data_IF_260167390790
#
_entry.id   IF_260167390790
#
_cell.length_a   1.000
_cell.length_b   1.000
_cell.length_c   1.000
_cell.angle_alpha   90.00
_cell.angle_beta   90.00
_cell.angle_gamma   90.00
#
_symmetry.space_group_name_H-M   'P 1'
#
loop_
_entity.id
_entity.type
_entity.pdbx_description
1 polymer ?
#
# COMPACT_ATOMS: atom_id res chain seq x y z
N UNK A 1 8.08 24.01 40.00
CA UNK A 1 9.37 24.45 38.81
C UNK A 1 9.99 22.84 38.40
N UNK A 2 9.96 21.76 39.05
CA UNK A 2 9.82 20.65 37.98
C UNK A 2 9.01 20.50 36.82
N UNK A 3 7.53 20.78 37.09
CA UNK A 3 6.50 20.27 36.32
C UNK A 3 6.55 21.24 34.65
N UNK A 4 6.68 22.48 35.10
CA UNK A 4 6.97 23.09 34.04
C UNK A 4 8.21 22.97 32.47
N UNK A 5 9.20 22.46 33.50
CA UNK A 5 10.53 21.85 32.77
C UNK A 5 10.24 20.37 32.31
N UNK A 6 9.75 19.66 32.90
CA UNK A 6 8.73 18.20 32.03
C UNK A 6 7.60 18.49 31.44
N UNK A 7 6.73 19.25 31.25
CA UNK A 7 5.98 19.82 29.99
C UNK A 7 6.52 20.60 29.44
N UNK A 8 7.58 20.81 29.30
CA UNK A 8 8.67 21.59 28.20
C UNK A 8 8.59 20.22 27.84
N UNK A 9 10.01 19.67 28.08
CA UNK A 9 10.54 18.75 27.50
C UNK A 9 9.06 17.36 26.65
N UNK A 10 8.03 16.91 27.31
CA UNK A 10 7.18 16.61 26.80
C UNK A 10 6.77 17.25 25.57
N UNK A 11 6.12 18.15 25.60
CA UNK A 11 5.78 18.86 24.47
C UNK A 11 7.01 18.82 23.49
N UNK A 12 8.30 19.58 23.42
CA UNK A 12 9.54 19.16 22.86
C UNK A 12 9.17 17.88 21.84
N UNK A 13 9.87 16.72 22.59
CA UNK A 13 9.39 15.44 21.91
C UNK A 13 8.13 14.98 20.68
N UNK A 14 6.96 15.57 21.08
CA UNK A 14 5.90 15.33 20.61
C UNK A 14 5.75 16.54 19.56
N UNK A 15 6.42 17.36 19.40
CA UNK A 15 6.64 18.08 18.81
C UNK A 15 7.72 17.65 17.73
N UNK A 16 8.87 16.99 17.89
CA UNK A 16 9.72 16.42 16.95
C UNK A 16 9.24 15.00 16.37
N UNK A 17 8.03 14.14 16.91
CA UNK A 17 8.12 12.75 16.39
C UNK A 17 6.98 13.30 15.27
N UNK A 18 5.95 14.93 15.22
CA UNK A 18 4.83 15.51 14.58
C UNK A 18 5.84 16.04 13.64
N UNK A 19 7.01 16.69 13.59
CA UNK A 19 7.71 17.58 12.41
C UNK A 19 8.09 15.75 11.86
N UNK A 20 8.72 14.81 12.47
CA UNK A 20 8.82 13.91 11.28
C UNK A 20 7.67 13.33 10.70
N UNK A 21 6.88 13.21 11.21
CA UNK A 21 5.56 12.59 10.17
C UNK A 21 5.19 13.65 9.52
N UNK A 22 5.15 15.12 9.76
CA UNK A 22 5.13 15.91 8.25
C UNK A 22 6.41 15.65 6.93
N UNK A 23 7.29 15.69 7.98
CA UNK A 23 8.33 15.55 6.80
C UNK A 23 8.20 13.93 5.80
N UNK A 24 7.61 12.55 6.82
CA UNK A 24 7.52 11.83 5.54
C UNK A 24 6.36 12.33 4.40
N UNK A 25 5.40 12.80 5.61
CA UNK A 25 4.45 12.92 3.95
C UNK A 25 4.92 14.07 3.28
N UNK A 26 5.44 14.93 3.30
CA UNK A 26 6.16 16.16 2.37
C UNK A 26 6.98 14.88 1.34
N UNK A 27 7.63 14.19 1.79
CA UNK A 27 8.79 13.29 1.04
C UNK A 27 7.77 12.75 0.09
N UNK A 28 7.06 12.13 0.09
CA UNK A 28 6.12 10.89 -0.18
C UNK A 28 4.91 11.93 -0.91
N UNK A 29 4.59 12.82 -0.80
CA UNK A 29 4.18 13.37 -1.69
C UNK A 29 3.18 13.24 -3.13
N UNK A 30 4.37 12.75 -3.65
CA UNK A 30 4.87 12.05 -5.45
C UNK A 30 4.41 10.87 -5.33
N UNK A 31 5.26 10.39 -4.10
CA UNK A 31 5.16 8.70 -4.01
C UNK A 31 4.02 7.85 -4.34
N UNK A 32 3.76 7.13 -5.30
CA UNK A 32 2.34 6.71 -5.78
C UNK A 32 1.68 5.42 -4.88
N UNK A 33 0.43 5.22 -4.46
CA UNK A 33 -0.16 4.80 -3.47
C UNK A 33 0.77 5.15 -1.65
N UNK A 34 1.32 6.19 -1.66
CA UNK A 34 1.32 6.08 -0.50
C UNK A 34 0.37 6.42 0.34
N UNK A 35 0.34 6.02 1.50
CA UNK A 35 -0.74 6.67 2.10
C UNK A 35 -0.23 7.79 3.87
N UNK A 36 -0.85 8.82 3.81
CA UNK A 36 -0.44 9.56 4.90
C UNK A 36 -1.11 9.30 6.24
N UNK A 37 0.46 9.73 7.18
CA UNK A 37 0.48 9.24 8.63
C UNK A 37 -0.32 10.51 8.83
N UNK A 38 -1.47 10.22 10.07
CA UNK A 38 -2.23 11.56 10.83
C UNK A 38 -1.26 11.28 12.47
N UNK A 39 -1.11 12.09 13.00
CA UNK A 39 -1.15 12.33 14.57
C UNK A 39 -1.71 12.89 15.21
N UNK A 40 -2.35 12.74 16.46
CA UNK A 40 -3.60 12.98 17.23
C UNK A 40 -2.62 13.09 18.75
N UNK A 41 -3.03 14.69 19.03
CA UNK A 41 -2.39 14.39 20.69
C UNK A 41 -3.07 15.14 21.71
N UNK A 42 -2.53 14.33 22.95
CA UNK A 42 -3.23 14.39 24.23
C UNK A 42 -2.97 15.29 25.01
N UNK A 43 -3.57 16.74 25.44
CA UNK A 43 -2.52 17.59 26.46
C UNK A 43 -3.52 17.23 27.68
N UNK A 44 -2.16 16.79 28.69
CA UNK A 44 -2.12 16.44 30.00
C UNK A 44 -1.50 17.48 31.07
N UNK A 45 -1.75 17.95 32.05
CA UNK A 45 -0.68 18.61 33.01
C UNK A 45 0.60 18.43 32.91
N UNK A 46 1.01 17.33 32.06
CA UNK A 46 2.48 17.37 31.92
C UNK A 46 2.58 17.34 30.36
N UNK A 47 2.23 18.09 29.76
CA UNK A 47 2.75 18.63 28.26
C UNK A 47 1.57 17.73 27.25
N UNK A 48 2.29 18.69 25.67
CA UNK A 48 1.32 17.58 24.82
C UNK A 48 2.07 16.14 24.80
N UNK A 49 1.51 15.19 24.71
CA UNK A 49 2.14 13.86 24.28
C UNK A 49 1.33 13.11 22.62
N UNK A 50 1.73 12.79 22.12
CA UNK A 50 1.09 11.87 20.46
C UNK A 50 0.16 10.71 21.20
N UNK A 51 -1.13 10.97 21.02
CA UNK A 51 -2.08 9.93 21.76
C UNK A 51 -1.76 8.27 20.71
N UNK A 52 -1.61 9.30 19.27
CA UNK A 52 -1.76 8.27 17.95
C UNK A 52 -1.34 8.84 17.10
N UNK A 53 -0.64 7.85 16.33
CA UNK A 53 -0.34 7.83 14.69
C UNK A 53 -0.74 6.91 13.86
N UNK A 54 -1.57 6.96 13.24
CA UNK A 54 -2.59 5.98 12.26
C UNK A 54 -2.12 6.44 11.06
N UNK A 55 -2.67 5.62 9.80
CA UNK A 55 -2.69 6.01 8.76
C UNK A 55 -4.12 6.34 8.25
N UNK A 56 -3.95 7.57 6.82
CA UNK A 56 -5.06 8.02 6.38
C UNK A 56 -5.35 6.18 5.06
N UNK A 57 -6.31 5.93 5.40
CA UNK A 57 -7.03 4.78 4.30
C UNK A 57 -7.66 5.44 3.36
N UNK A 58 -8.03 6.90 3.28
CA UNK A 58 -9.08 7.15 2.41
C UNK A 58 -8.03 6.83 0.95
N UNK A 59 -8.45 6.74 0.38
CA UNK A 59 -7.95 6.79 -1.26
C UNK A 59 -7.55 7.72 -1.93
N UNK A 60 -6.20 7.85 -2.54
CA UNK A 60 -5.66 8.88 -3.46
C UNK A 60 -6.91 8.88 -4.61
N UNK A 61 -6.34 10.13 -5.29
CA UNK A 61 -7.16 9.99 -6.62
C UNK A 61 -5.90 9.09 -7.84
N UNK A 62 -6.72 8.75 -8.78
CA UNK A 62 -5.96 8.31 -10.22
C UNK A 62 -5.10 9.23 -10.72
N UNK A 63 -4.11 8.99 -11.34
CA UNK A 63 -3.21 9.55 -12.74
C UNK A 63 -2.73 8.60 -13.45
N UNK A 64 -2.93 9.49 -14.82
CA UNK A 64 -1.74 8.57 -15.72
C UNK A 64 -0.45 8.18 -15.14
N UNK A 65 -0.30 6.60 -15.37
CA UNK A 65 1.01 6.08 -15.20
C UNK A 65 1.17 6.12 -16.39
N UNK A 66 2.69 5.51 -16.29
CA UNK A 66 3.88 5.51 -17.57
C UNK A 66 3.84 4.17 -18.54
N UNK A 67 2.97 3.30 -17.57
CA UNK A 67 2.72 2.03 -19.03
C UNK A 67 1.25 2.09 -18.53
N UNK A 68 1.15 0.66 -19.67
CA UNK A 68 -0.36 -0.18 -19.81
C UNK A 68 -0.50 -1.28 -18.17
N UNK A 69 1.07 -1.57 -17.76
CA UNK A 69 1.20 -2.13 -16.88
C UNK A 69 1.17 -1.73 -16.02
N UNK A 70 1.16 -0.75 -15.31
CA UNK A 70 0.63 0.32 -14.07
C UNK A 70 -0.73 0.01 -13.74
N UNK A 71 -1.11 0.01 -12.42
CA UNK A 71 -2.42 -0.40 -12.17
C UNK A 71 -3.09 0.22 -10.92
N UNK A 72 -4.29 0.55 -10.97
CA UNK A 72 -5.19 1.54 -9.68
C UNK A 72 -6.06 0.48 -9.33
N UNK A 73 -5.59 0.13 -7.84
CA UNK A 73 -6.86 -0.10 -7.58
C UNK A 73 -8.03 0.41 -6.94
N UNK A 74 -9.37 0.58 -7.27
CA UNK A 74 -10.00 1.43 -7.62
C UNK A 74 -11.24 0.82 -6.62
N UNK A 75 -11.10 0.73 -4.83
CA UNK A 75 -11.89 0.16 -3.72
C UNK A 75 -10.98 -0.07 -2.44
N UNK A 76 -11.38 -0.67 -1.85
CA UNK A 76 -10.65 -1.40 -0.82
C UNK A 76 -10.17 -2.70 -0.85
N UNK A 77 -8.58 -2.27 -0.94
CA UNK A 77 -7.82 -3.56 -0.79
C UNK A 77 -6.61 -3.78 -0.98
N UNK A 78 -6.21 -4.18 -1.34
CA UNK A 78 -4.21 -4.42 -2.07
C UNK A 78 -4.29 -5.05 -2.92
N UNK A 79 -2.93 -4.75 -3.59
CA UNK A 79 -2.54 -6.09 -4.53
C UNK A 79 -1.67 -6.71 -3.53
N UNK A 80 -1.39 -8.49 -3.74
CA UNK A 80 -0.85 -9.81 -3.09
C UNK A 80 0.99 -9.72 -4.22
N UNK A 81 1.54 -9.68 -3.14
CA UNK A 81 3.25 -9.58 -3.56
C UNK A 81 3.45 -10.96 -2.71
N UNK A 82 4.60 -11.18 -3.51
CA UNK A 82 5.88 -12.48 -3.15
C UNK A 82 7.22 -11.85 -2.94
N UNK A 83 7.40 -11.64 -1.83
CA UNK A 83 8.95 -11.12 -1.78
C UNK A 83 9.80 -12.03 -2.42
N UNK A 84 11.18 -11.95 -3.10
CA UNK A 84 12.25 -13.05 -2.93
C UNK A 84 12.30 -14.25 -1.89
N UNK A 85 11.95 -13.76 -0.74
CA UNK A 85 12.38 -14.71 0.39
C UNK A 85 10.62 -15.54 0.56
N UNK A 86 10.32 -15.51 -0.40
CA UNK A 86 8.55 -16.46 -0.56
C UNK A 86 7.92 -15.51 0.43
N UNK A 87 7.82 -14.85 1.53
CA UNK A 87 6.49 -14.27 2.19
C UNK A 87 5.88 -13.00 1.35
N UNK A 88 4.65 -13.48 1.85
CA UNK A 88 3.78 -12.38 1.21
C UNK A 88 3.36 -11.32 2.05
N UNK A 89 3.06 -10.33 0.81
CA UNK A 89 3.40 -8.90 1.12
C UNK A 89 2.18 -8.05 0.39
N UNK A 90 1.49 -7.24 1.00
CA UNK A 90 0.50 -6.57 0.33
C UNK A 90 0.84 -4.95 -0.15
N UNK A 91 0.19 -4.26 -0.68
CA UNK A 91 0.74 -3.25 -1.20
C UNK A 91 -0.56 -2.19 -2.00
N UNK A 92 -0.38 -0.76 -2.05
CA UNK A 92 -1.05 0.12 -2.93
C UNK A 92 -0.75 0.69 -4.17
N UNK A 93 0.54 0.21 -4.41
CA UNK A 93 1.99 1.17 -5.39
C UNK A 93 1.48 -0.20 -6.21
N UNK A 94 0.65 0.76 -7.62
CA UNK A 94 0.45 0.10 -8.88
C UNK A 94 1.78 0.14 -9.67
N UNK A 95 2.83 0.26 -9.47
CA UNK A 95 4.30 0.27 -10.43
C UNK A 95 4.75 -1.02 -10.76
N UNK A 96 4.10 -1.68 -11.85
CA UNK A 96 4.19 -3.29 -11.92
C UNK A 96 5.11 -2.70 -13.18
N UNK A 97 6.25 -4.09 -13.50
CA UNK A 97 6.19 -3.89 -14.92
C UNK A 97 6.19 -5.58 -15.14
N UNK A 98 6.72 -6.25 -16.31
CA UNK A 98 7.18 -7.19 -16.83
C UNK A 98 8.43 -7.28 -16.48
N UNK A 99 9.23 -8.19 -16.32
CA UNK A 99 10.74 -8.52 -16.70
C UNK A 99 11.10 -8.93 -18.10
N UNK A 100 12.13 -8.99 -18.29
CA UNK A 100 12.93 -10.19 -19.09
C UNK A 100 12.85 -11.71 -19.40
N UNK A 101 11.95 -12.24 -18.05
CA UNK A 101 11.84 -13.31 -18.12
C UNK A 101 10.30 -13.82 -18.01
N UNK A 102 9.55 -12.55 -18.38
CA UNK A 102 7.83 -12.50 -18.58
C UNK A 102 7.35 -12.45 -16.78
N UNK A 103 8.49 -12.61 -15.69
CA UNK A 103 7.72 -12.64 -14.29
C UNK A 103 6.70 -10.83 -14.33
N UNK A 104 5.90 -10.45 -14.02
CA UNK A 104 5.16 -9.51 -13.51
C UNK A 104 5.85 -8.94 -12.01
N UNK A 105 6.92 -7.90 -11.77
CA UNK A 105 7.29 -7.56 -10.83
C UNK A 105 6.92 -6.12 -10.27
N UNK A 106 6.85 -5.72 -9.03
CA UNK A 106 7.00 -4.44 -8.23
C UNK A 106 8.17 -3.61 -8.39
N UNK A 107 8.36 -2.54 -8.49
CA UNK A 107 9.63 -2.18 -8.03
C UNK A 107 10.49 -2.96 -7.28
N UNK A 108 9.55 -3.05 -6.26
CA UNK A 108 11.08 -3.75 -4.99
C UNK A 108 11.38 -5.04 -5.35
N UNK A 109 11.15 -5.56 -6.48
CA UNK A 109 11.57 -6.75 -6.95
C UNK A 109 10.52 -8.16 -6.41
N UNK A 110 9.66 -7.43 -5.66
CA UNK A 110 8.58 -8.72 -5.25
C UNK A 110 7.34 -9.06 -6.11
N UNK A 111 7.25 -10.24 -6.64
CA UNK A 111 6.17 -10.76 -7.50
C UNK A 111 5.22 -10.83 -7.57
N UNK A 112 4.22 -10.06 -8.79
CA UNK A 112 2.64 -10.18 -8.10
C UNK A 112 1.94 -11.31 -8.14
N UNK A 113 1.46 -11.69 -7.36
CA UNK A 113 0.13 -12.67 -7.11
C UNK A 113 -0.76 -12.76 -8.02
N UNK A 114 -1.16 -13.78 -8.63
CA UNK A 114 -2.55 -13.71 -9.29
C UNK A 114 -3.08 -15.13 -8.93
N UNK A 115 -4.58 -15.68 -9.86
CA UNK A 115 -4.73 -17.12 -9.90
C UNK A 115 -4.61 -17.16 -11.37
N UNK A 116 -4.43 -18.55 -11.37
CA UNK A 116 -4.41 -19.17 -12.92
C UNK A 116 -5.67 -19.67 -13.37
N UNK A 117 -6.22 -18.94 -14.79
CA UNK A 117 -7.31 -18.86 -15.56
C UNK A 117 -7.61 -20.30 -16.47
N UNK A 118 -8.80 -20.51 -16.34
CA UNK A 118 -8.75 -21.50 -17.70
C UNK A 118 -9.45 -20.75 -18.83
N UNK A 119 -9.30 -21.61 -19.81
CA UNK A 119 -10.30 -21.01 -21.69
C UNK A 119 -11.53 -20.37 -21.05
N UNK A 120 -12.43 -20.37 -20.20
CA UNK A 120 -13.74 -20.05 -20.08
C UNK A 120 -13.08 -18.29 -19.01
N UNK A 121 -11.92 -18.22 -18.57
CA UNK A 121 -11.94 -17.15 -17.33
C UNK A 121 -12.08 -17.61 -15.93
N UNK A 122 -12.35 -19.12 -15.71
CA UNK A 122 -12.35 -19.62 -14.25
C UNK A 122 -11.31 -19.92 -13.98
N UNK A 123 -11.12 -19.49 -12.12
CA UNK A 123 -10.06 -19.66 -11.44
C UNK A 123 -9.84 -21.08 -11.19
N UNK A 124 -8.48 -21.57 -11.53
CA UNK A 124 -8.32 -23.15 -11.38
C UNK A 124 -8.00 -23.39 -10.09
N UNK A 125 -8.59 -24.31 -9.61
CA UNK A 125 -8.12 -24.64 -8.19
C UNK A 125 -7.59 -26.14 -8.25
N UNK A 126 -6.89 -26.62 -8.60
CA UNK A 126 -6.26 -28.11 -9.07
C UNK A 126 -6.83 -28.19 -10.01
N UNK A 127 -8.03 -29.04 -10.17
CA UNK A 127 -8.78 -30.28 -10.87
C UNK A 127 -10.20 -29.69 -11.26
N UNK A 128 -10.79 -28.75 -10.21
CA UNK A 128 -11.68 -27.59 -10.03
C UNK A 128 -11.37 -26.24 -10.03
N UNK A 129 -12.38 -25.78 -10.97
CA UNK A 129 -12.62 -24.31 -11.30
C UNK A 129 -14.05 -23.66 -10.67
N UNK A 130 -13.21 -22.04 -10.21
CA UNK A 130 -14.51 -21.50 -9.96
C UNK A 130 -15.00 -20.21 -10.65
N UNK A 131 -16.31 -19.76 -10.93
CA UNK A 131 -16.69 -19.53 -11.65
C UNK A 131 -16.20 -17.77 -10.82
N UNK A 132 -16.21 -16.89 -12.05
CA UNK A 132 -15.79 -15.61 -12.35
C UNK A 132 -16.96 -14.76 -10.91
N UNK A 133 -18.49 -15.68 -10.54
CA UNK A 133 -19.38 -15.67 -9.97
C UNK A 133 -18.91 -14.96 -8.52
N UNK A 134 -18.45 -16.87 -8.57
CA UNK A 134 -18.29 -17.01 -7.11
C UNK A 134 -16.79 -15.81 -6.62
N UNK A 135 -16.01 -15.73 -7.34
CA UNK A 135 -15.45 -14.80 -6.66
C UNK A 135 -15.87 -13.39 -6.49
N UNK A 136 -16.45 -13.12 -7.45
CA UNK A 136 -17.49 -11.52 -6.86
C UNK A 136 -18.01 -12.08 -5.60
N UNK A 137 -18.83 -13.08 -5.24
CA UNK A 137 -19.77 -13.31 -4.39
C UNK A 137 -18.70 -13.34 -3.05
N UNK A 138 -17.65 -13.85 -3.32
CA UNK A 138 -16.60 -14.00 -1.98
C UNK A 138 -16.19 -12.88 -1.70
N UNK A 139 -15.65 -12.26 -2.20
CA UNK A 139 -15.59 -10.56 -2.43
C UNK A 139 -16.79 -9.82 -1.45
N UNK A 140 -17.76 -9.65 -2.12
CA UNK A 140 -18.89 -8.85 -1.29
C UNK A 140 -19.29 -9.76 -0.17
N UNK A 141 -18.82 -10.91 0.35
CA UNK A 141 -19.20 -11.44 1.62
C UNK A 141 -18.38 -10.66 2.59
N UNK A 142 -16.77 -10.38 2.33
CA UNK A 142 -15.98 -10.37 2.82
C UNK A 142 -15.53 -11.48 3.11
N UNK A 143 -15.04 -12.93 2.14
CA UNK A 143 -14.71 -14.14 2.19
C UNK A 143 -13.07 -14.28 1.79
N UNK A 144 -12.82 -15.63 2.29
CA UNK A 144 -11.24 -15.73 1.68
C UNK A 144 -11.56 -16.91 0.89
N UNK A 145 -10.57 -16.68 -0.57
CA UNK A 145 -10.41 -17.64 -1.15
C UNK A 145 -9.49 -19.28 -1.17
N UNK A 146 -10.22 -20.09 -0.78
CA UNK A 146 -9.21 -21.65 -0.87
C UNK A 146 -8.30 -21.72 -1.57
N UNK A 147 -7.47 -20.89 -2.63
CA UNK A 147 -6.88 -21.24 -4.01
C UNK A 147 -5.18 -20.72 -3.33
N UNK A 148 -4.24 -21.19 -4.04
CA UNK A 148 -3.38 -20.61 -3.91
C UNK A 148 -2.78 -19.86 -4.81
N UNK A 149 -2.40 -18.65 -4.64
CA UNK A 149 -1.79 -17.79 -5.50
C UNK A 149 -0.65 -18.15 -6.05
N UNK A 150 -0.51 -18.13 -7.52
CA UNK A 150 0.84 -18.04 -8.38
C UNK A 150 1.41 -16.79 -8.71
N UNK A 151 2.76 -16.45 -8.97
CA UNK A 151 3.61 -16.10 -9.61
C UNK A 151 3.25 -15.04 -11.15
N UNK A 152 2.98 -14.25 -11.27
CA UNK A 152 1.97 -14.08 -12.50
C UNK A 152 3.59 -14.17 -13.51
N UNK A 153 3.31 -15.07 -14.93
CA UNK A 153 4.64 -15.31 -15.95
C UNK A 153 3.54 -15.38 -17.10
N UNK A 154 3.86 -14.21 -18.00
CA UNK A 154 3.49 -14.65 -19.72
C UNK A 154 3.92 -15.24 -20.66
N UNK A 155 4.77 -15.43 -20.06
CA UNK A 155 6.05 -16.35 -21.34
C UNK A 155 5.69 -17.88 -20.93
N UNK A 156 5.30 -18.26 -20.25
CA UNK A 156 5.26 -19.84 -19.27
C UNK A 156 4.17 -20.62 -19.49
N UNK A 157 4.09 -21.78 -20.61
CA UNK A 157 3.14 -22.92 -20.35
C UNK A 157 3.31 -23.07 -18.99
N UNK A 158 1.56 -22.72 -17.94
CA UNK A 158 1.41 -23.07 -16.94
C UNK A 158 1.52 -24.78 -16.42
N UNK A 159 1.01 -25.46 -17.20
CA UNK A 159 0.89 -26.86 -17.41
C UNK A 159 2.64 -27.69 -17.56
N UNK A 160 3.35 -27.21 -18.42
CA UNK A 160 4.76 -27.61 -18.57
C UNK A 160 6.01 -26.94 -18.32
N UNK A 161 5.99 -25.89 -17.77
CA UNK A 161 6.74 -24.63 -17.69
C UNK A 161 7.54 -24.30 -18.63
N UNK A 162 7.14 -24.38 -20.22
CA UNK A 162 7.72 -24.21 -21.58
C UNK A 162 7.15 -22.63 -21.74
N UNK A 163 7.98 -22.19 -22.72
CA UNK A 163 7.64 -20.39 -23.22
C UNK A 163 6.77 -20.80 -24.10
N UNK A 164 5.61 -19.79 -23.95
CA UNK A 164 4.25 -19.93 -25.21
C UNK A 164 5.28 -18.93 -26.07
N UNK A 165 5.80 -19.33 -27.28
CA UNK A 165 5.83 -18.23 -27.80
C UNK A 165 4.78 -17.97 -29.07
N UNK A 166 3.19 -17.81 -28.21
CA UNK A 166 2.14 -17.92 -29.17
C UNK A 166 1.74 -16.73 -28.66
N UNK A 167 1.78 -15.46 -28.42
CA UNK A 167 0.81 -14.81 -27.54
C UNK A 167 2.05 -12.93 -28.27
N UNK A 168 1.30 -12.97 -29.03
CA UNK A 168 2.28 -11.56 -29.62
C UNK A 168 2.22 -10.34 -29.02
N UNK A 169 0.86 -10.27 -28.12
CA UNK A 169 0.73 -9.02 -27.27
C UNK A 169 -0.24 -9.76 -25.86
N UNK A 170 -0.21 -8.54 -24.87
CA UNK A 170 -1.01 -8.80 -23.70
C UNK A 170 -1.81 -7.74 -23.27
N UNK A 171 -3.06 -7.70 -22.42
CA UNK A 171 -4.26 -7.07 -22.21
C UNK A 171 -4.91 -6.98 -20.78
N UNK A 172 -4.48 -6.38 -19.63
CA UNK A 172 -4.83 -6.28 -18.45
C UNK A 172 -6.22 -5.36 -18.33
N UNK A 173 -7.01 -5.89 -18.08
CA UNK A 173 -8.40 -5.43 -18.18
C UNK A 173 -8.94 -5.01 -17.10
N UNK A 174 -9.91 -4.11 -16.94
CA UNK A 174 -10.39 -3.37 -15.83
C UNK A 174 -11.12 -4.42 -14.51
N UNK A 175 -11.13 -5.64 -14.51
CA UNK A 175 -11.85 -6.95 -13.68
C UNK A 175 -10.42 -7.46 -12.75
N UNK A 176 -8.86 -6.74 -13.54
CA UNK A 176 -8.04 -7.29 -13.09
C UNK A 176 -7.69 -8.86 -13.87
N UNK A 177 -8.17 -9.23 -14.96
CA UNK A 177 -8.04 -10.29 -15.91
C UNK A 177 -6.49 -9.80 -17.09
N UNK A 178 -5.74 -10.96 -16.96
CA UNK A 178 -4.59 -10.55 -18.08
C UNK A 178 -4.98 -11.35 -19.06
N UNK A 179 -4.98 -10.85 -19.88
CA UNK A 179 -5.20 -12.15 -21.40
C UNK A 179 -3.86 -11.98 -22.40
N UNK A 180 -3.22 -13.09 -22.56
CA UNK A 180 -2.82 -13.53 -24.03
C UNK A 180 -3.58 -13.18 -25.06
N UNK A 181 -2.63 -12.19 -26.41
CA UNK A 181 -3.42 -12.33 -27.84
C UNK A 181 -2.65 -12.57 -28.79
N UNK A 182 -3.03 -13.70 -29.03
CA UNK A 182 -2.69 -14.71 -30.47
C UNK A 182 -3.24 -14.00 -31.56
N UNK A 183 -2.45 -14.31 -32.89
CA UNK A 183 -2.74 -14.51 -34.17
C UNK A 183 -3.04 -13.03 -34.70
N UNK A 184 -2.44 -12.00 -34.59
CA UNK A 184 -2.05 -10.44 -34.49
C UNK A 184 -3.56 -9.93 -33.48
N UNK A 185 -4.05 -10.53 -32.59
CA UNK A 185 -5.08 -10.11 -31.32
C UNK A 185 -6.21 -10.80 -31.48
N UNK A 186 -6.51 -11.43 -33.02
CA UNK A 186 -8.14 -11.84 -33.54
C UNK A 186 -8.13 -13.22 -31.70
N UNK A 187 -7.39 -13.63 -31.32
CA UNK A 187 -7.74 -14.72 -30.33
C UNK A 187 -6.90 -14.29 -29.26
N UNK A 188 -7.98 -14.08 -27.81
CA UNK A 188 -7.25 -13.40 -26.43
C UNK A 188 -8.17 -14.53 -25.69
N UNK A 189 -6.93 -14.75 -25.04
CA UNK A 189 -6.98 -15.72 -23.44
C UNK A 189 -6.73 -15.71 -22.43
N UNK A 190 -8.16 -15.43 -21.84
CA UNK A 190 -7.78 -15.56 -20.09
C UNK A 190 -6.38 -16.18 -19.74
N UNK A 191 -5.48 -15.38 -18.89
CA UNK A 191 -4.12 -16.24 -18.26
C UNK A 191 -4.22 -16.47 -16.97
N UNK A 192 -4.53 -15.15 -16.13
CA UNK A 192 -4.44 -14.94 -14.88
C UNK A 192 -5.42 -13.84 -14.63
N UNK A 193 -5.83 -14.35 -13.21
CA UNK A 193 -6.76 -12.71 -12.13
C UNK A 193 -6.03 -12.29 -11.23
N UNK A 194 -5.48 -11.02 -11.23
CA UNK A 194 -4.58 -10.56 -10.44
C UNK A 194 -5.25 -10.55 -8.96
N UNK A 195 -4.38 -11.34 -8.09
CA UNK A 195 -5.14 -11.68 -6.55
C UNK A 195 -4.99 -10.11 -5.74
N UNK A 196 -6.23 -9.96 -4.57
CA UNK A 196 -6.03 -8.56 -4.43
C UNK A 196 -6.51 -8.88 -2.98
N UNK A 197 -6.12 -8.66 -2.17
CA UNK A 197 -6.59 -8.65 -0.48
C UNK A 197 -7.42 -7.54 0.45
N UNK A 198 -7.85 -7.74 1.04
CA UNK A 198 -8.38 -7.26 1.96
C UNK A 198 -8.52 -7.02 3.84
N UNK A 199 -8.69 -6.59 4.50
CA UNK A 199 -8.71 -6.98 6.03
C UNK A 199 -9.18 -6.11 6.63
N UNK A 200 -9.88 -6.55 7.53
CA UNK A 200 -10.66 -6.45 8.76
C UNK A 200 -10.50 -5.17 9.48
N UNK A 201 -9.14 -5.19 9.94
CA UNK A 201 -8.63 -4.30 10.21
C UNK A 201 -7.21 -3.61 9.77
N UNK A 202 -7.76 -3.09 8.32
CA UNK A 202 -5.85 -2.45 7.90
C UNK A 202 -5.48 -1.41 8.60
N UNK A 203 -5.79 -0.94 9.47
CA UNK A 203 -4.59 -0.04 10.38
C UNK A 203 -3.46 -1.12 11.54
N UNK A 204 -4.11 -2.60 11.54
CA UNK A 204 -3.11 -3.63 12.24
C UNK A 204 -2.31 -3.52 11.26
N UNK A 205 -2.50 -3.82 10.11
CA UNK A 205 -1.33 -4.06 9.06
C UNK A 205 0.36 -3.41 9.80
N UNK A 206 1.17 -4.53 9.67
CA UNK A 206 2.62 -3.75 9.84
C UNK A 206 3.24 -3.59 8.54
N UNK A 207 3.98 -2.18 8.03
CA UNK A 207 4.60 -1.97 7.25
C UNK A 207 6.11 -1.97 7.70
N UNK A 208 6.19 -2.48 6.49
CA UNK A 208 7.77 -3.34 6.40
C UNK A 208 8.56 -2.08 5.74
N UNK A 209 8.39 -1.83 4.46
CA UNK A 209 9.28 -0.66 3.82
C UNK A 209 8.84 -0.28 2.75
N UNK A 210 8.64 1.60 2.30
CA UNK A 210 8.22 1.66 1.17
C UNK A 210 6.78 1.49 0.37
N UNK A 211 5.49 1.64 1.66
CA UNK A 211 4.55 0.93 1.25
C UNK A 211 3.72 -0.60 0.93
N UNK A 212 4.69 -1.32 1.83
CA UNK A 212 4.72 -2.83 1.57
C UNK A 212 3.98 -3.28 2.99
N UNK A 213 3.06 -3.96 3.31
CA UNK A 213 2.47 -4.41 4.60
C UNK A 213 2.67 -5.72 4.28
N UNK A 214 2.64 -5.91 5.56
CA UNK A 214 2.56 -7.79 6.00
C UNK A 214 1.28 -8.00 7.35
N UNK A 215 0.54 -9.08 7.01
CA UNK A 215 -0.59 -9.59 8.05
C UNK A 215 0.07 -9.19 9.45
N UNK A 216 -0.48 -8.91 10.39
CA UNK A 216 -0.42 -9.41 11.58
C UNK A 216 -1.54 -9.80 12.70
N UNK A 217 -1.58 -10.17 13.45
CA UNK A 217 -2.74 -10.92 14.58
C UNK A 217 -3.88 -9.60 14.89
N UNK A 218 -3.69 -8.19 14.49
CA UNK A 218 -4.48 -7.47 14.71
C UNK A 218 -4.96 -7.01 13.18
N UNK A 219 -4.16 -6.95 12.24
CA UNK A 219 -5.23 -6.94 10.78
C UNK A 219 -6.02 -8.03 10.56
N UNK A 220 -5.97 -9.20 10.83
CA UNK A 220 -6.68 -10.10 10.41
C UNK A 220 -6.14 -11.19 9.26
N UNK A 221 -6.69 -12.15 9.00
CA UNK A 221 -6.82 -12.38 7.97
C UNK A 221 -6.80 -11.98 6.78
N UNK A 222 -6.33 -12.22 5.47
CA UNK A 222 -6.48 -11.49 4.13
C UNK A 222 -8.11 -12.51 3.62
N UNK A 223 -8.79 -11.19 3.55
CA UNK A 223 -10.00 -11.55 2.38
C UNK A 223 -9.85 -11.38 1.11
N UNK A 224 -10.94 -11.53 0.11
CA UNK A 224 -10.19 -10.85 -1.43
C UNK A 224 -10.87 -9.30 -1.33
N UNK A 225 -9.88 -9.01 -2.05
CA UNK A 225 -10.12 -7.25 -2.28
C UNK A 225 -11.70 -6.70 -3.07
N UNK A 226 -12.27 -5.44 -2.19
CA UNK A 226 -13.42 -5.63 -3.16
C UNK A 226 -12.98 -4.14 -4.28
N UNK A 227 -13.36 -4.09 -5.05
CA UNK A 227 -13.13 -2.77 -6.17
C UNK A 227 -12.74 -3.44 -7.19
N UNK A 228 -12.30 -2.56 -8.58
CA UNK A 228 -11.59 -2.57 -9.76
C UNK A 228 -10.71 -2.19 -9.98
N UNK A 229 -9.49 -3.03 -10.94
CA UNK A 229 -8.47 -2.91 -11.17
C UNK A 229 -8.49 -2.04 -12.83
N UNK A 230 -8.23 -0.86 -12.63
CA UNK A 230 -7.64 0.22 -13.85
C UNK A 230 -5.87 -0.44 -14.03
N UNK A 231 -6.15 -0.47 -15.71
CA UNK A 231 -4.55 -0.58 -16.18
C UNK A 231 -4.58 0.88 -16.62
N UNK A 232 -2.84 0.76 -16.80
CA UNK A 232 -2.63 2.51 -17.12
C UNK A 232 -2.40 3.35 -16.03
N UNK A 233 -3.10 3.54 -14.86
CA UNK A 233 -3.30 4.68 -13.77
C UNK A 233 -2.54 4.06 -12.64
N UNK A 234 -2.14 4.64 -11.73
CA UNK A 234 -1.79 4.60 -10.83
C UNK A 234 -2.45 5.58 -9.87
N UNK A 235 -2.35 5.03 -8.13
CA UNK A 235 -2.78 5.70 -7.19
C UNK A 235 -1.62 6.85 -6.84
N UNK A 236 -2.26 8.17 -6.73
CA UNK A 236 -1.64 9.20 -5.70
C UNK A 236 -1.82 9.08 -4.43
N UNK A 237 -0.65 9.78 -3.49
CA UNK A 237 -0.71 9.73 -2.44
C UNK A 237 -1.75 10.42 -2.22
N UNK A 238 -2.45 10.33 -1.08
CA UNK A 238 -3.48 10.73 -0.21
C UNK A 238 -3.15 12.08 0.89
N UNK A 239 -2.03 12.37 0.80
CA UNK A 239 -1.52 13.71 1.43
C UNK A 239 -1.71 14.75 0.66
N UNK A 240 -1.91 15.89 1.86
CA UNK A 240 -2.16 17.11 0.63
C UNK A 240 -1.19 18.13 1.58
N UNK A 241 0.07 18.32 0.45
CA UNK A 241 1.22 18.95 0.09
C UNK A 241 1.66 20.42 1.17
N UNK A 242 0.08 21.41 0.87
CA UNK A 242 -0.25 22.21 1.60
C UNK A 242 -0.33 22.72 3.13
N UNK A 243 -1.27 21.60 3.17
CA UNK A 243 -1.65 20.90 4.94
C UNK A 243 -0.51 20.52 5.57
N UNK A 244 0.37 19.76 4.98
CA UNK A 244 1.47 19.05 5.48
C UNK A 244 2.75 20.81 5.80
N UNK A 245 2.95 21.23 4.58
CA UNK A 245 4.04 22.18 5.14
C UNK A 245 3.47 23.33 6.11
N UNK A 246 1.90 23.63 5.98
CA UNK A 246 1.50 24.76 6.97
C UNK A 246 1.84 23.76 8.47
N UNK A 247 1.49 22.39 8.54
CA UNK A 247 1.50 22.09 9.58
C UNK A 247 2.81 22.03 10.19
N UNK A 248 4.34 21.90 9.22
CA UNK A 248 5.35 21.72 9.19
C UNK A 248 6.08 22.84 10.08
N UNK A 249 5.35 24.17 9.34
CA UNK A 249 5.80 25.37 9.89
C UNK A 249 5.45 25.58 11.28
N UNK A 250 4.30 25.31 11.39
CA UNK A 250 3.59 25.56 12.87
C UNK A 250 4.11 24.99 13.91
N UNK A 251 4.42 23.19 13.30
CA UNK A 251 5.95 22.72 14.50
C UNK A 251 6.79 23.14 14.75
N UNK A 252 7.41 23.86 13.85
CA UNK A 252 8.98 24.45 13.86
C UNK A 252 8.88 26.03 14.82
N UNK A 253 8.12 26.77 14.45
CA UNK A 253 7.46 27.78 15.80
C UNK A 253 7.59 27.18 16.93
N UNK A 254 6.60 26.18 17.03
CA UNK A 254 6.21 25.67 18.40
C UNK A 254 7.56 24.87 19.05
N UNK A 255 8.68 24.76 18.20
CA UNK A 255 9.95 23.97 18.28
C UNK A 255 10.81 25.20 19.31
N UNK A 256 10.74 26.37 18.35
CA UNK A 256 11.40 27.48 18.77
C UNK A 256 11.10 27.90 20.10
N UNK A 257 10.03 28.00 19.99
CA UNK A 257 8.80 28.37 21.43
C UNK A 257 9.32 27.57 22.72
N UNK A 258 9.53 26.67 22.93
CA UNK A 258 9.94 25.65 23.98
C UNK A 258 10.95 25.55 23.78
N UNK A 259 11.76 25.38 23.19
CA UNK A 259 13.57 25.70 23.57
C UNK A 259 13.70 27.22 23.81
N UNK A 260 13.16 27.66 23.56
CA UNK A 260 13.10 29.06 24.40
C UNK A 260 12.81 29.43 26.15
N UNK A 261 11.49 27.92 26.02
CA UNK A 261 10.92 28.22 27.59
C UNK A 261 12.20 26.97 28.56
N UNK A 262 12.44 26.09 27.92
CA UNK A 262 13.53 25.48 28.38
C UNK A 262 14.94 26.07 28.66
N UNK A 263 15.32 26.95 27.73
CA UNK A 263 16.39 27.46 27.76
C UNK A 263 16.85 28.72 29.45
N UNK A 264 15.28 29.34 28.90
CA UNK A 264 15.14 30.02 30.17
C UNK A 264 15.10 29.64 32.02
N UNK A 265 14.25 28.33 31.89
CA UNK A 265 14.02 27.86 33.13
C UNK A 265 15.37 27.22 33.18
N UNK A 266 16.60 27.01 32.23
CA UNK A 266 17.45 26.49 32.91
C UNK A 266 18.61 27.62 33.15
N UNK A 267 18.32 28.43 32.52
CA UNK A 267 18.89 30.15 33.27
C UNK A 267 18.65 30.49 34.89
N UNK A 268 17.36 30.49 34.66
CA UNK A 268 16.26 30.89 35.98
C UNK A 268 16.88 29.65 37.11
N UNK A 269 17.16 28.70 37.25
CA UNK A 269 17.96 27.62 37.86
C UNK A 269 19.35 28.07 37.99
N UNK A 270 20.05 28.08 37.22
CA UNK A 270 21.71 28.46 37.32
C UNK A 270 21.77 29.69 38.49
N UNK A 271 20.77 30.64 37.98
CA UNK A 271 20.68 32.14 38.84
C UNK A 271 20.42 32.05 40.28
N UNK A 272 19.36 30.52 40.58
CA UNK A 272 18.94 30.35 41.77
C UNK A 272 19.82 29.71 42.82
N UNK A 273 20.94 28.80 42.54
CA UNK A 273 21.86 28.41 43.00
C UNK A 273 23.42 29.28 43.22
#
# INVERSE_FOLDING_TARGET
MNDLYTTAINTQKATVQWMDVLADNLTNVYTPGFRENKVTFKTFLGGAVIDNNVKNLGQGKSTPGTSNENLFFEGSGYFMLRSPDGNVQYTRLGEFTFDSEGVYRAKSGATVQGYILNDKGEIMSGTKSLSADLYEETALKGGALSVPTTNIKLWIDPNNGKFLGKYDEYEIKNDGTIYGKADGGNRSVPLYKIATANFHNPNGLYEVKDGLFVETPESGKPVVGRGEIRSGLLEQANTDFKANMSGYQQAKVQMELVNALIKSNKDLLQSAM
#
